data_IF_931141090610
#
_entry.id   IF_931141090610
#
_cell.length_a   1.000
_cell.length_b   1.000
_cell.length_c   1.000
_cell.angle_alpha   90.00
_cell.angle_beta   90.00
_cell.angle_gamma   90.00
#
_symmetry.space_group_name_H-M   'P 1'
#
loop_
_entity.id
_entity.type
_entity.pdbx_description
1 polymer ?
#
# COMPACT_ATOMS: atom_id res chain seq x y z
N UNK A 1 10.33 37.67 -9.32
CA UNK A 1 11.02 37.38 -10.12
C UNK A 1 11.10 36.01 -10.60
N UNK A 2 10.44 36.30 -12.04
CA UNK A 2 9.49 35.43 -12.79
C UNK A 2 10.63 34.51 -13.94
N UNK A 3 10.89 33.44 -13.95
CA UNK A 3 11.59 32.45 -14.66
C UNK A 3 10.64 31.62 -16.04
N UNK A 4 11.08 31.99 -16.93
CA UNK A 4 10.45 32.02 -18.34
C UNK A 4 11.45 30.98 -18.64
N UNK A 5 11.40 29.09 -18.65
CA UNK A 5 11.56 28.23 -19.20
C UNK A 5 11.37 28.13 -20.96
N UNK A 6 12.08 28.44 -21.99
CA UNK A 6 11.84 28.29 -22.94
C UNK A 6 12.75 26.88 -23.42
N UNK A 7 11.92 25.93 -23.64
CA UNK A 7 12.51 24.76 -24.41
C UNK A 7 12.43 23.77 -25.60
N UNK A 8 12.90 24.23 -26.42
CA UNK A 8 12.67 23.53 -28.05
C UNK A 8 12.82 22.28 -28.25
N UNK A 9 11.62 21.44 -28.71
CA UNK A 9 11.50 20.17 -28.36
C UNK A 9 11.87 19.87 -29.76
N UNK A 10 12.90 19.25 -29.96
CA UNK A 10 13.72 18.51 -30.88
C UNK A 10 12.75 16.94 -30.74
N UNK A 11 12.76 16.45 -32.21
CA UNK A 11 11.82 15.41 -32.52
C UNK A 11 12.87 14.32 -32.13
N UNK A 12 12.17 13.38 -30.60
CA UNK A 12 13.19 12.49 -30.60
C UNK A 12 13.16 11.42 -31.51
N UNK A 13 14.07 9.92 -32.11
CA UNK A 13 13.63 8.66 -32.58
C UNK A 13 13.15 8.09 -31.76
N UNK A 14 12.40 6.80 -32.65
CA UNK A 14 11.22 5.64 -32.03
C UNK A 14 11.70 5.13 -30.91
N UNK A 15 13.32 4.92 -31.03
CA UNK A 15 13.78 4.14 -29.97
C UNK A 15 14.14 5.37 -29.01
N UNK A 16 14.09 5.99 -28.50
CA UNK A 16 14.37 7.74 -27.72
C UNK A 16 12.98 7.42 -26.85
N UNK A 17 12.35 7.65 -27.68
CA UNK A 17 10.32 7.64 -27.00
C UNK A 17 10.03 6.63 -26.21
N UNK A 18 10.78 5.53 -26.71
CA UNK A 18 10.92 4.20 -25.32
C UNK A 18 11.65 4.08 -24.41
N UNK A 19 12.73 4.95 -24.61
CA UNK A 19 13.54 5.46 -23.76
C UNK A 19 13.11 5.76 -22.54
N UNK A 20 12.74 7.56 -23.16
CA UNK A 20 11.64 8.34 -22.38
C UNK A 20 10.53 7.90 -21.98
N UNK A 21 9.75 7.06 -22.72
CA UNK A 21 8.43 6.41 -21.88
C UNK A 21 9.02 6.02 -20.88
N UNK A 22 9.89 5.16 -20.82
CA UNK A 22 10.30 3.96 -19.59
C UNK A 22 10.82 4.75 -18.40
N UNK A 23 11.60 6.05 -18.92
CA UNK A 23 12.56 6.86 -17.71
C UNK A 23 10.61 8.14 -16.95
N UNK A 24 9.58 8.12 -17.22
CA UNK A 24 8.81 8.60 -17.15
C UNK A 24 7.77 7.56 -16.51
N UNK A 25 8.07 6.29 -16.82
CA UNK A 25 6.97 5.51 -16.09
C UNK A 25 7.54 4.45 -15.19
N UNK A 26 9.40 4.89 -15.07
CA UNK A 26 9.97 4.37 -14.06
C UNK A 26 10.39 5.35 -12.71
N UNK A 27 10.13 6.95 -13.29
CA UNK A 27 9.59 7.96 -12.42
C UNK A 27 8.36 8.16 -11.87
N UNK A 28 7.23 7.64 -12.58
CA UNK A 28 6.43 8.04 -12.34
C UNK A 28 5.73 6.38 -10.73
N UNK A 29 7.05 5.07 -10.92
CA UNK A 29 6.79 4.25 -10.09
C UNK A 29 7.57 4.52 -8.92
N UNK A 30 8.24 5.19 -8.99
CA UNK A 30 9.62 5.74 -7.70
C UNK A 30 9.03 6.80 -7.26
N UNK A 31 7.84 7.39 -7.24
CA UNK A 31 6.81 8.41 -6.73
C UNK A 31 5.92 7.08 -6.23
N UNK A 32 5.30 7.35 -4.99
CA UNK A 32 4.01 6.34 -4.99
C UNK A 32 2.92 7.15 -5.21
N UNK A 33 2.21 6.36 -6.50
CA UNK A 33 1.51 6.75 -7.36
C UNK A 33 0.49 5.78 -7.22
N UNK A 34 -0.36 6.26 -6.09
CA UNK A 34 -2.00 6.08 -5.88
C UNK A 34 -2.87 6.54 -7.16
N UNK A 35 -3.23 5.69 -8.01
CA UNK A 35 -3.93 6.06 -8.92
C UNK A 35 -5.33 5.38 -8.54
N UNK A 36 -6.38 6.36 -8.15
CA UNK A 36 -7.76 5.79 -7.55
C UNK A 36 -8.78 6.03 -8.59
N UNK A 37 -9.55 5.30 -9.02
CA UNK A 37 -10.97 5.02 -9.86
C UNK A 37 -11.89 4.86 -9.26
N UNK A 38 -13.06 6.14 -9.42
CA UNK A 38 -14.09 6.25 -8.27
C UNK A 38 -15.49 5.95 -9.44
N UNK A 39 -16.27 5.37 -8.73
CA UNK A 39 -17.91 5.77 -9.30
C UNK A 39 -18.71 6.32 -8.65
N UNK A 40 -19.24 7.79 -8.93
CA UNK A 40 -20.35 8.46 -8.32
C UNK A 40 -21.98 7.97 -8.47
N UNK A 41 -22.35 8.07 -7.22
CA UNK A 41 -24.32 8.43 -7.08
C UNK A 41 -24.81 9.61 -6.81
N UNK A 42 -25.01 10.63 -7.55
CA UNK A 42 -25.77 11.91 -6.73
C UNK A 42 -27.37 11.25 -5.60
N UNK A 43 -26.83 11.31 -5.12
CA UNK A 43 -27.62 11.32 -4.00
C UNK A 43 -28.03 13.15 -3.04
N UNK A 44 -29.49 13.68 -3.12
CA UNK A 44 -29.49 14.83 -2.65
C UNK A 44 -28.27 15.36 -1.94
N UNK A 45 -27.73 16.65 -2.17
CA UNK A 45 -26.68 17.08 -1.85
C UNK A 45 -24.87 16.97 -1.24
N UNK A 46 -25.23 15.52 -1.14
CA UNK A 46 -24.07 14.26 -0.79
C UNK A 46 -22.98 13.54 -2.06
N UNK A 47 -22.32 13.88 -2.69
CA UNK A 47 -21.82 12.61 -3.55
C UNK A 47 -20.97 11.69 -3.07
N UNK A 48 -21.52 10.55 -2.76
CA UNK A 48 -21.12 9.24 -1.91
C UNK A 48 -20.21 8.74 -3.15
N UNK A 49 -19.04 8.18 -3.05
CA UNK A 49 -18.42 7.29 -3.29
C UNK A 49 -18.63 5.80 -2.61
N UNK A 50 -19.13 5.18 -4.03
CA UNK A 50 -19.44 3.63 -3.62
C UNK A 50 -18.29 2.69 -3.83
N UNK A 51 -18.11 3.12 -4.83
CA UNK A 51 -16.63 2.15 -5.47
C UNK A 51 -15.38 2.71 -5.46
N UNK A 52 -14.05 2.00 -5.34
CA UNK A 52 -12.76 2.68 -5.65
C UNK A 52 -12.22 1.38 -5.84
N UNK A 53 -11.49 1.54 -7.57
CA UNK A 53 -10.28 1.17 -7.63
C UNK A 53 -8.63 1.41 -7.51
N UNK A 54 -7.74 1.30 -6.77
CA UNK A 54 -6.69 1.33 -6.26
C UNK A 54 -5.69 0.59 -6.97
N UNK A 55 -4.31 0.98 -7.62
CA UNK A 55 -3.53 0.89 -7.07
C UNK A 55 -2.53 1.54 -6.86
N UNK A 56 -1.64 0.52 -5.90
CA UNK A 56 -0.89 1.03 -4.88
C UNK A 56 1.40 0.35 -5.77
N UNK A 57 1.70 1.19 -5.55
CA UNK A 57 3.51 0.94 -5.47
C UNK A 57 4.06 1.28 -4.73
N UNK A 58 4.71 0.36 -3.92
CA UNK A 58 5.72 0.60 -2.69
C UNK A 58 7.35 0.24 -3.12
N UNK A 59 7.87 1.61 -2.93
CA UNK A 59 9.18 1.02 -3.26
C UNK A 59 10.60 2.44 -2.41
N UNK A 60 11.42 1.60 -1.82
CA UNK A 60 12.00 1.58 -0.59
C UNK A 60 13.31 2.66 -1.30
N UNK A 61 12.94 3.36 -2.28
CA UNK A 61 14.11 4.55 -2.83
C UNK A 61 14.54 5.94 -1.49
N UNK A 62 13.33 6.10 -0.58
CA UNK A 62 13.25 7.51 0.07
C UNK A 62 14.39 7.39 1.42
N UNK A 63 14.71 5.86 2.31
CA UNK A 63 14.48 5.86 3.19
C UNK A 63 16.03 4.67 3.25
N UNK A 64 17.20 5.06 4.07
CA UNK A 64 17.92 4.79 4.28
C UNK A 64 18.28 3.79 5.74
N UNK A 65 17.00 3.36 6.04
CA UNK A 65 16.92 2.75 7.14
C UNK A 65 16.05 1.06 7.65
N UNK A 66 15.06 0.94 6.24
CA UNK A 66 14.63 -0.01 6.09
C UNK A 66 15.32 -1.22 4.60
N UNK A 67 16.52 -1.30 5.22
CA UNK A 67 17.36 -3.20 4.25
C UNK A 67 16.70 -3.65 4.12
N UNK A 68 15.26 -3.99 4.01
CA UNK A 68 14.77 -5.72 4.27
C UNK A 68 13.19 -5.73 3.12
N UNK A 69 12.87 -4.94 2.98
CA UNK A 69 11.57 -4.54 1.83
C UNK A 69 11.71 -3.56 0.27
N UNK A 70 11.87 -4.34 -0.51
CA UNK A 70 12.49 -3.56 -1.92
C UNK A 70 11.28 -2.69 -2.63
N UNK A 71 10.15 -3.80 -3.03
CA UNK A 71 9.10 -3.24 -3.85
C UNK A 71 7.93 -4.23 -3.23
N UNK A 72 6.59 -3.42 -3.40
CA UNK A 72 5.76 -4.17 -3.75
C UNK A 72 4.55 -3.56 -4.53
N UNK A 73 3.52 -3.96 -5.31
CA UNK A 73 2.86 -4.02 -6.57
C UNK A 73 1.14 -4.10 -5.58
N UNK A 74 0.10 -3.66 -5.16
CA UNK A 74 -1.40 -3.94 -5.29
C UNK A 74 -2.15 -3.17 -5.85
N UNK A 75 -3.26 -4.22 -6.17
CA UNK A 75 -4.54 -3.86 -6.76
C UNK A 75 -5.50 -3.95 -5.72
N UNK A 76 -6.45 -2.98 -5.59
CA UNK A 76 -6.93 -3.16 -4.55
C UNK A 76 -8.59 -2.91 -5.14
N UNK A 77 -10.03 -3.50 -5.19
CA UNK A 77 -11.28 -3.02 -4.75
C UNK A 77 -11.92 -2.98 -4.10
N UNK A 78 -12.44 -1.63 -3.10
CA UNK A 78 -13.28 -1.31 -2.59
C UNK A 78 -14.60 -0.86 -2.62
N UNK A 79 -15.59 -1.58 -1.63
CA UNK A 79 -16.98 -1.17 -1.94
C UNK A 79 -17.62 -0.62 -0.52
N UNK A 80 -17.89 0.21 -0.91
CA UNK A 80 -18.88 0.52 0.70
C UNK A 80 -20.13 0.25 0.68
N UNK A 81 -20.41 -0.67 1.65
CA UNK A 81 -21.64 -1.43 2.21
C UNK A 81 -22.45 -0.45 2.48
N UNK A 82 -23.32 -0.01 2.25
CA UNK A 82 -24.95 0.73 3.07
C UNK A 82 -25.32 0.18 4.14
N UNK A 83 -25.45 1.29 4.68
CA UNK A 83 -26.00 1.20 6.35
C UNK A 83 -27.62 1.46 6.09
N UNK A 84 -28.50 0.45 6.24
CA UNK A 84 -29.83 0.54 6.06
C UNK A 84 -30.81 1.52 7.28
N UNK A 85 -29.47 1.80 8.52
CA UNK A 85 -30.56 1.96 9.74
C UNK A 85 -29.63 3.37 10.37
N UNK A 86 -28.74 3.59 10.45
CA UNK A 86 -28.26 4.42 10.73
C UNK A 86 -27.18 5.81 10.27
N UNK A 87 -27.32 7.05 10.38
CA UNK A 87 -26.82 8.04 9.43
C UNK A 87 -25.35 7.99 9.83
N UNK A 88 -24.49 7.18 10.97
CA UNK A 88 -23.31 7.41 11.25
C UNK A 88 -22.48 6.19 11.30
N UNK A 89 -23.19 4.97 10.53
CA UNK A 89 -22.61 3.71 10.64
C UNK A 89 -21.83 3.59 9.49
N UNK A 90 -20.04 3.58 8.98
CA UNK A 90 -19.83 3.41 7.51
C UNK A 90 -18.87 2.13 7.75
N UNK A 91 -19.31 0.84 6.74
CA UNK A 91 -18.93 -0.03 6.62
C UNK A 91 -18.50 -0.13 5.23
N UNK A 92 -17.45 -0.96 4.67
CA UNK A 92 -16.74 -1.47 3.30
C UNK A 92 -16.13 -2.98 3.44
N UNK A 93 -16.30 -3.52 2.32
CA UNK A 93 -15.19 -4.38 1.83
C UNK A 93 -14.22 -4.07 0.67
N UNK A 94 -13.11 -4.67 1.19
CA UNK A 94 -12.02 -4.40 -0.05
C UNK A 94 -11.26 -5.90 -0.38
N UNK A 95 -11.22 -5.72 -1.46
CA UNK A 95 -10.51 -7.10 -1.96
C UNK A 95 -8.90 -6.74 -2.58
N UNK A 96 -8.09 -7.53 -1.92
CA UNK A 96 -6.51 -6.60 -2.89
C UNK A 96 -5.98 -7.90 -2.95
N UNK A 97 -5.23 -7.52 -4.44
CA UNK A 97 -4.48 -8.82 -4.68
C UNK A 97 -3.07 -7.77 -4.83
N UNK A 98 -1.62 -8.61 -4.49
CA UNK A 98 -0.63 -8.16 -4.54
C UNK A 98 0.39 -8.93 -4.63
N UNK A 99 2.22 -8.19 -5.14
CA UNK A 99 2.95 -9.00 -4.82
C UNK A 99 4.33 -7.78 -4.07
N UNK A 100 4.78 -8.84 -3.16
CA UNK A 100 5.95 -8.26 -2.17
C UNK A 100 7.51 -9.20 -2.75
N UNK A 101 8.32 -7.93 -2.82
CA UNK A 101 9.80 -8.70 -2.97
C UNK A 101 10.29 -7.89 -1.94
N UNK A 102 11.08 -8.84 -1.66
CA UNK A 102 12.16 -8.79 -0.61
C UNK A 102 13.53 -9.33 -0.83
N UNK A 103 14.55 -8.52 -0.98
CA UNK A 103 15.78 -8.80 -2.13
C UNK A 103 17.22 -8.43 -0.80
N UNK A 104 17.71 -9.23 -1.21
CA UNK A 104 19.28 -9.32 -0.54
C UNK A 104 19.92 -7.71 -0.69
N UNK A 105 21.26 -6.94 0.21
CA UNK A 105 21.79 -5.80 0.16
C UNK A 105 22.25 -5.81 -1.18
N UNK A 106 22.95 -7.36 -1.28
CA UNK A 106 23.52 -6.95 -2.88
C UNK A 106 22.97 -8.31 -3.56
N UNK A 107 22.38 -7.59 -4.86
CA UNK A 107 21.52 -8.00 -5.42
C UNK A 107 21.94 -8.59 -6.92
N UNK A 108 23.44 -8.83 -7.06
CA UNK A 108 24.01 -9.32 -8.44
C UNK A 108 24.91 -10.21 -7.83
N UNK A 109 25.32 -10.75 -6.53
CA UNK A 109 25.94 -11.68 -5.99
C UNK A 109 25.06 -13.08 -6.43
N UNK A 110 25.84 -14.11 -6.95
CA UNK A 110 25.43 -15.10 -6.77
C UNK A 110 26.22 -16.07 -5.41
N UNK A 111 26.96 -15.32 -4.74
CA UNK A 111 27.38 -16.20 -3.74
C UNK A 111 26.72 -16.05 -2.59
N UNK A 112 25.95 -17.00 -2.13
CA UNK A 112 24.51 -16.98 -0.67
C UNK A 112 25.54 -16.90 0.09
N UNK A 113 26.84 -16.91 0.75
CA UNK A 113 27.30 -17.05 1.94
C UNK A 113 27.66 -15.21 1.97
N UNK A 114 27.22 -14.23 0.80
CA UNK A 114 27.63 -12.35 0.15
C UNK A 114 26.10 -12.35 0.52
N UNK A 115 25.22 -12.86 0.60
CA UNK A 115 23.62 -12.83 1.36
C UNK A 115 23.13 -12.10 2.46
N UNK A 116 22.58 -10.96 2.86
CA UNK A 116 22.53 -10.59 4.14
C UNK A 116 21.60 -11.62 4.40
N UNK A 117 20.45 -11.86 3.28
CA UNK A 117 18.83 -12.83 3.54
C UNK A 117 18.47 -13.30 2.29
N UNK A 118 18.01 -14.76 2.28
CA UNK A 118 17.50 -15.14 1.13
C UNK A 118 16.39 -13.73 0.45
N UNK A 119 16.30 -14.12 -1.42
CA UNK A 119 15.70 -13.34 -2.02
C UNK A 119 13.92 -14.21 -1.34
N UNK A 120 13.09 -13.16 -1.42
CA UNK A 120 11.85 -13.34 -1.01
C UNK A 120 10.86 -12.82 -1.68
N UNK A 121 10.12 -13.43 -2.69
CA UNK A 121 8.78 -12.91 -3.56
C UNK A 121 7.29 -13.51 -2.61
N UNK A 122 6.53 -12.93 -2.26
CA UNK A 122 5.44 -13.23 -1.84
C UNK A 122 3.97 -12.62 -2.86
N UNK A 123 3.23 -13.38 -3.04
CA UNK A 123 1.70 -13.22 -3.64
C UNK A 123 0.50 -13.62 -3.08
N UNK A 124 -0.09 -12.13 -2.75
CA UNK A 124 -0.76 -12.70 -1.74
C UNK A 124 -2.41 -11.97 -2.11
N UNK A 125 -3.26 -12.66 -1.31
CA UNK A 125 -5.02 -12.05 -1.61
C UNK A 125 -5.45 -11.82 -0.17
N UNK A 126 -5.74 -10.11 0.25
CA UNK A 126 -6.42 -10.15 1.07
C UNK A 126 -7.22 -9.80 0.71
N UNK A 127 -8.67 -9.96 1.80
CA UNK A 127 -9.77 -9.72 2.22
C UNK A 127 -10.35 -9.13 3.15
N UNK A 128 -10.63 -7.66 3.04
CA UNK A 128 -11.00 -7.21 4.63
C UNK A 128 -12.38 -6.67 4.63
N UNK A 129 -12.55 -6.26 6.06
CA UNK A 129 -14.16 -5.55 6.25
C UNK A 129 -13.48 -4.63 7.06
N UNK A 130 -14.12 -3.62 6.95
CA UNK A 130 -14.18 -2.38 7.97
C UNK A 130 -15.31 -1.75 8.51
N UNK A 131 -15.69 -1.42 9.94
CA UNK A 131 -16.62 -0.76 10.15
C UNK A 131 -16.21 0.48 10.92
N UNK A 132 -16.66 1.79 11.04
CA UNK A 132 -16.83 3.26 11.84
C UNK A 132 -17.78 3.39 12.16
N UNK A 133 -18.19 3.84 13.55
CA UNK A 133 -18.94 4.48 14.20
C UNK A 133 -18.58 4.98 15.02
N UNK A 134 -19.14 6.10 15.07
CA UNK A 134 -19.10 7.28 15.92
C UNK A 134 -17.53 7.60 15.70
N UNK A 135 -17.15 7.50 16.96
CA UNK A 135 -15.71 7.23 17.82
C UNK A 135 -15.08 5.89 18.05
N UNK A 136 -15.31 5.15 17.07
CA UNK A 136 -15.12 3.72 16.93
C UNK A 136 -14.60 3.01 15.60
N UNK A 137 -13.54 2.46 15.77
CA UNK A 137 -13.21 1.64 14.29
C UNK A 137 -12.95 0.56 14.82
N UNK A 138 -13.66 -0.57 13.61
CA UNK A 138 -12.35 -1.97 13.21
C UNK A 138 -12.31 -1.83 12.22
N UNK A 139 -11.11 -2.82 12.22
CA UNK A 139 -10.96 -3.38 10.48
C UNK A 139 -10.78 -4.84 10.82
N UNK A 140 -10.92 -5.79 10.10
CA UNK A 140 -10.84 -7.32 9.95
C UNK A 140 -10.44 -7.73 8.49
N UNK A 141 -9.10 -8.50 8.49
CA UNK A 141 -8.21 -8.45 7.31
C UNK A 141 -7.89 -10.24 7.59
N UNK A 142 -8.40 -10.87 6.32
CA UNK A 142 -8.19 -12.06 6.02
C UNK A 142 -7.10 -12.17 4.75
N UNK A 143 -5.64 -12.37 5.17
CA UNK A 143 -4.59 -12.82 3.79
C UNK A 143 -4.73 -14.39 3.66
N UNK A 144 -4.01 -14.75 2.27
CA UNK A 144 -4.11 -15.61 1.88
C UNK A 144 -2.47 -15.70 1.24
N UNK A 145 -1.84 -16.36 0.56
CA UNK A 145 -0.41 -15.83 -0.01
C UNK A 145 0.48 -17.45 0.41
N UNK A 146 0.98 -17.05 -1.28
CA UNK A 146 2.33 -18.01 -1.46
C UNK A 146 3.88 -17.31 -0.99
N UNK A 147 4.73 -17.53 -0.31
CA UNK A 147 6.05 -16.84 -0.45
C UNK A 147 7.14 -18.03 -1.38
N UNK A 148 8.22 -17.45 -1.83
CA UNK A 148 8.85 -18.34 -2.70
C UNK A 148 9.34 -18.00 -4.08
N UNK A 149 9.52 -18.65 -4.67
CA UNK A 149 9.13 -19.17 -6.02
C UNK A 149 8.18 -19.13 -6.43
N UNK A 150 7.32 -19.62 -6.16
CA UNK A 150 5.82 -19.70 -6.79
C UNK A 150 5.04 -18.49 -6.28
N UNK A 151 5.59 -17.55 -5.97
CA UNK A 151 5.01 -16.39 -6.02
C UNK A 151 5.36 -15.82 -7.36
N UNK A 152 5.93 -16.23 -7.88
CA UNK A 152 6.57 -15.51 -9.62
C UNK A 152 6.94 -14.42 -9.39
N UNK A 153 7.87 -13.50 -7.79
CA UNK A 153 8.32 -11.89 -8.00
C UNK A 153 9.31 -12.09 -9.19
N UNK A 154 9.96 -13.41 -8.90
CA UNK A 154 11.61 -13.07 -9.64
C UNK A 154 11.08 -12.95 -11.08
N UNK A 155 10.42 -13.94 -11.56
CA UNK A 155 9.87 -13.86 -12.66
C UNK A 155 9.61 -12.42 -13.06
N UNK A 156 8.26 -12.02 -12.58
CA UNK A 156 8.02 -10.21 -12.62
C UNK A 156 8.96 -9.27 -12.59
N UNK A 157 10.00 -9.23 -11.43
CA UNK A 157 10.91 -8.31 -11.22
C UNK A 157 11.51 -8.33 -12.55
N UNK A 158 12.27 -9.38 -12.93
CA UNK A 158 13.23 -10.05 -14.51
C UNK A 158 12.56 -9.02 -15.31
N UNK A 159 11.61 -9.45 -15.41
CA UNK A 159 10.54 -9.08 -16.65
C UNK A 159 10.49 -7.54 -17.17
N UNK A 160 10.06 -6.67 -15.50
CA UNK A 160 9.73 -5.19 -15.35
C UNK A 160 11.65 -4.64 -15.68
N UNK A 161 12.11 -5.30 -14.94
CA UNK A 161 14.03 -4.91 -14.90
C UNK A 161 14.45 -4.76 -16.45
N UNK A 162 14.22 -6.16 -17.31
CA UNK A 162 14.09 -6.03 -18.39
C UNK A 162 13.87 -4.61 -19.48
N UNK A 163 12.61 -5.00 -19.76
CA UNK A 163 11.68 -3.39 -20.31
C UNK A 163 12.14 -2.26 -19.59
N UNK A 164 12.13 -1.86 -18.79
CA UNK A 164 12.04 -0.44 -18.40
C UNK A 164 13.25 0.07 -17.41
N UNK A 165 14.64 -0.65 -16.88
CA UNK A 165 15.94 -0.44 -16.21
C UNK A 165 16.88 -0.85 -17.22
N UNK A 166 17.85 -0.36 -16.86
CA UNK A 166 19.46 -0.14 -17.49
C UNK A 166 20.42 -0.48 -16.84
N UNK A 167 19.85 -1.03 -15.23
CA UNK A 167 21.54 -1.77 -14.82
C UNK A 167 21.47 -2.93 -15.20
N UNK A 168 22.13 -3.87 -14.27
CA UNK A 168 22.30 -5.27 -13.93
C UNK A 168 20.67 -5.59 -13.36
N UNK A 169 19.85 -7.02 -14.14
CA UNK A 169 18.75 -7.63 -13.02
C UNK A 169 19.06 -8.29 -11.71
N UNK A 170 18.60 -8.50 -10.58
CA UNK A 170 18.83 -9.26 -9.66
C UNK A 170 18.80 -10.79 -9.84
N UNK A 171 19.85 -11.26 -9.84
CA UNK A 171 20.15 -12.45 -10.10
C UNK A 171 18.90 -13.73 -9.57
N UNK A 172 18.69 -14.00 -8.30
CA UNK A 172 17.17 -14.60 -7.46
C UNK A 172 17.84 -15.98 -7.46
N UNK A 173 19.78 -15.83 -6.85
CA UNK A 173 19.94 -17.02 -6.53
C UNK A 173 20.00 -17.25 -5.38
N UNK A 174 19.41 -18.01 -4.32
CA UNK A 174 19.47 -18.50 -3.12
C UNK A 174 17.88 -18.24 -2.32
N UNK A 175 16.61 -18.09 -3.38
CA UNK A 175 15.60 -17.67 -3.11
C UNK A 175 14.74 -19.31 -1.77
N UNK A 176 14.13 -18.34 -1.44
CA UNK A 176 13.50 -19.34 -0.49
C UNK A 176 12.37 -20.21 -0.79
N UNK A 177 12.53 -21.11 -0.29
CA UNK A 177 11.60 -22.67 -0.58
C UNK A 177 10.04 -21.73 -0.44
N UNK A 178 9.02 -22.74 -1.59
CA UNK A 178 8.20 -22.44 -1.18
C UNK A 178 6.91 -22.52 -0.07
N UNK A 179 6.36 -22.15 1.07
CA UNK A 179 5.77 -21.77 1.90
C UNK A 179 4.04 -21.13 1.08
N UNK A 180 3.16 -22.22 1.97
CA UNK A 180 1.82 -21.04 2.06
C UNK A 180 1.60 -20.34 3.28
N UNK A 181 0.90 -19.36 3.37
CA UNK A 181 0.97 -18.80 4.38
C UNK A 181 -1.23 -18.12 4.19
N UNK A 182 -1.58 -18.21 5.33
CA UNK A 182 -2.81 -17.97 5.90
C UNK A 182 -2.51 -16.85 7.15
N UNK A 183 -3.18 -15.47 6.97
CA UNK A 183 -3.70 -14.58 8.33
C UNK A 183 -4.69 -14.21 8.70
N UNK A 184 -5.03 -13.52 10.10
CA UNK A 184 -5.99 -13.44 9.98
C UNK A 184 -5.48 -11.54 11.00
N UNK A 185 -6.08 -10.52 10.61
CA UNK A 185 -5.29 -9.35 11.57
C UNK A 185 -6.68 -8.29 12.05
N UNK A 186 -6.51 -8.26 12.87
CA UNK A 186 -7.82 -7.66 13.64
C UNK A 186 -7.24 -5.72 14.28
N UNK A 187 -7.81 -4.75 14.11
CA UNK A 187 -7.47 -3.51 14.25
C UNK A 187 -8.45 -2.85 14.64
N UNK A 188 -8.40 -2.70 16.10
CA UNK A 188 -9.84 -2.19 16.81
C UNK A 188 -9.08 -0.33 16.84
N UNK A 189 -9.78 0.48 16.92
CA UNK A 189 -9.33 1.80 16.69
C UNK A 189 -10.38 2.88 17.47
N UNK A 190 -10.62 3.24 18.76
CA UNK A 190 -11.33 4.10 19.59
C UNK A 190 -10.31 5.84 19.76
N UNK A 191 -11.72 6.45 19.68
CA UNK A 191 -10.86 8.08 19.77
C UNK A 191 -11.98 8.79 21.02
N UNK A 192 -10.71 9.68 21.81
CA UNK A 192 -11.78 10.50 22.75
C UNK A 192 -11.39 11.78 22.32
N UNK A 193 -12.10 13.01 22.09
CA UNK A 193 -12.00 14.46 22.37
C UNK A 193 -11.71 14.96 24.36
N UNK A 194 -10.40 15.30 24.24
CA UNK A 194 -10.36 15.59 25.64
C UNK A 194 -10.52 17.36 25.74
N UNK A 195 -10.35 17.92 24.72
CA UNK A 195 -9.74 19.80 24.48
C UNK A 195 -10.73 19.92 23.53
N UNK A 196 -11.89 21.00 23.31
CA UNK A 196 -12.19 21.13 21.95
C UNK A 196 -11.26 22.36 21.78
N UNK A 197 -11.60 23.02 21.02
CA UNK A 197 -11.26 24.43 19.79
C UNK A 197 -10.57 25.61 21.10
N UNK A 198 -9.74 26.37 21.04
CA UNK A 198 -8.44 26.48 19.82
C UNK A 198 -7.23 25.36 20.21
N UNK A 199 -7.32 24.85 21.19
CA UNK A 199 -6.03 23.57 21.36
C UNK A 199 -6.74 22.55 21.55
N UNK A 200 -7.35 21.72 19.96
CA UNK A 200 -8.00 20.64 19.95
C UNK A 200 -7.06 19.61 20.53
N UNK A 201 -7.13 18.55 21.77
CA UNK A 201 -6.94 17.69 21.84
C UNK A 201 -7.59 16.73 21.97
N UNK A 202 -7.02 15.18 20.88
CA UNK A 202 -7.69 13.95 21.38
C UNK A 202 -6.83 13.00 21.93
N UNK A 203 -6.85 11.73 22.01
CA UNK A 203 -6.25 10.75 22.45
C UNK A 203 -6.99 9.20 21.44
N UNK A 204 -6.66 8.76 20.75
CA UNK A 204 -6.47 7.45 20.25
C UNK A 204 -5.70 5.95 20.76
N UNK A 205 -6.57 5.37 21.05
CA UNK A 205 -6.31 3.79 21.42
C UNK A 205 -6.47 2.58 20.31
N UNK A 206 -5.44 2.20 19.81
CA UNK A 206 -5.94 1.45 18.58
C UNK A 206 -4.63 0.00 18.96
N UNK A 207 -5.30 -1.17 19.71
CA UNK A 207 -5.04 -2.14 19.69
C UNK A 207 -5.17 -3.11 18.39
N UNK A 208 -4.36 -3.60 17.62
CA UNK A 208 -3.97 -4.56 16.70
C UNK A 208 -3.29 -5.90 17.26
N UNK A 209 -4.09 -7.15 16.30
CA UNK A 209 -3.50 -8.34 16.52
C UNK A 209 -3.74 -9.10 15.19
N UNK A 210 -2.45 -9.99 15.18
CA UNK A 210 -2.16 -10.73 14.09
C UNK A 210 -1.94 -12.20 14.29
N UNK A 211 -2.44 -12.93 13.60
CA UNK A 211 -2.64 -14.50 14.28
C UNK A 211 -2.34 -15.38 12.72
N UNK A 212 -1.28 -15.87 12.51
CA UNK A 212 -1.52 -16.72 11.23
C UNK A 212 0.24 -16.84 11.22
N UNK A 213 0.49 -17.90 9.82
CA UNK A 213 1.52 -18.28 9.36
C UNK A 213 2.64 -17.59 9.04
N UNK A 214 2.49 -15.92 8.77
CA UNK A 214 3.34 -14.96 8.08
C UNK A 214 3.41 -14.12 9.60
N UNK A 215 2.39 -13.57 9.78
CA UNK A 215 2.55 -12.34 11.08
C UNK A 215 2.09 -13.10 12.48
N UNK A 216 2.84 -13.09 13.74
CA UNK A 216 2.02 -13.28 15.04
C UNK A 216 2.32 -12.50 15.87
N UNK A 217 1.24 -11.54 16.25
CA UNK A 217 1.90 -9.98 17.12
C UNK A 217 0.34 -10.08 17.94
N UNK A 218 0.88 -9.20 19.47
CA UNK A 218 -0.69 -7.74 19.62
C UNK A 218 0.23 -7.13 19.91
N UNK A 219 -0.08 -5.54 19.83
CA UNK A 219 0.10 -4.49 19.74
C UNK A 219 -0.57 -2.89 20.21
N UNK A 220 -0.37 -2.57 21.12
CA UNK A 220 -1.30 -1.58 21.84
C UNK A 220 -0.51 -0.21 21.13
N UNK A 221 -1.19 0.79 19.96
CA UNK A 221 -0.51 1.88 19.88
C UNK A 221 -1.43 2.88 20.69
N UNK A 222 -0.77 4.10 21.34
CA UNK A 222 -1.63 5.05 22.00
C UNK A 222 -1.35 6.05 21.08
N UNK A 223 -1.99 7.44 20.29
CA UNK A 223 -2.20 7.78 19.53
C UNK A 223 -2.48 9.13 20.16
N UNK A 224 -2.19 10.78 20.44
CA UNK A 224 -2.23 11.43 20.70
C UNK A 224 -1.94 12.59 19.73
N UNK A 225 -3.06 13.42 19.40
CA UNK A 225 -3.49 14.39 18.28
C UNK A 225 -3.44 15.64 18.57
N UNK A 226 -2.77 16.49 18.37
CA UNK A 226 -2.73 18.13 19.21
C UNK A 226 -3.47 19.03 17.13
N UNK A 227 -4.35 19.73 17.61
CA UNK A 227 -4.99 20.59 16.86
C UNK A 227 -6.37 20.33 16.24
N UNK A 228 -6.83 20.98 14.80
CA UNK A 228 -7.72 20.77 14.74
C UNK A 228 -7.48 19.60 13.31
N UNK A 229 -8.56 18.49 13.63
CA UNK A 229 -8.94 17.30 12.45
C UNK A 229 -10.21 16.98 12.36
N UNK A 230 -10.41 16.11 11.17
CA UNK A 230 -11.56 15.68 10.39
C UNK A 230 -11.96 14.32 11.61
N UNK A 231 -13.16 14.64 12.13
CA UNK A 231 -13.46 13.18 12.95
C UNK A 231 -13.13 11.55 11.94
N UNK A 232 -13.39 10.57 13.21
CA UNK A 232 -12.71 9.66 12.56
C UNK A 232 -13.46 8.80 11.31
N UNK A 233 -14.54 9.29 11.61
CA UNK A 233 -15.48 8.68 10.10
C UNK A 233 -15.11 9.27 8.87
N UNK A 234 -14.96 10.66 8.83
CA UNK A 234 -14.33 11.10 7.50
C UNK A 234 -12.98 11.69 7.80
N UNK A 235 -11.87 10.65 8.48
CA UNK A 235 -10.44 11.00 8.45
C UNK A 235 -9.90 9.52 7.03
N UNK A 236 -9.07 10.16 5.89
CA UNK A 236 -8.01 9.61 5.19
C UNK A 236 -7.39 8.57 5.73
N UNK A 237 -6.88 8.64 6.85
CA UNK A 237 -5.56 8.09 7.24
C UNK A 237 -6.29 6.62 8.07
N UNK A 238 -7.51 6.76 7.98
CA UNK A 238 -8.51 5.18 8.21
C UNK A 238 -8.73 4.71 7.26
N UNK A 239 -8.26 5.20 5.53
CA UNK A 239 -8.50 3.86 4.85
C UNK A 239 -10.11 4.08 4.28
N UNK A 240 -10.41 5.19 4.47
CA UNK A 240 -11.96 5.09 3.95
C UNK A 240 -12.17 6.32 2.78
N UNK A 241 -13.22 5.39 1.86
CA UNK A 241 -13.41 6.29 0.88
C UNK A 241 -14.21 7.26 1.09
N UNK A 242 -14.62 8.18 0.68
CA UNK A 242 -15.24 9.63 0.86
C UNK A 242 -15.28 9.79 2.33
#
# INVERSE_FOLDING_TARGET
>A
MTLIFSGTITAFNKSDRSRVLAFLITVLLFYQVNIQGQDYISEDTDTLIRTQLSLKHDNDFFTLSDRYYSSGLFLSYTKRLMSSARKNDHQQLSLTIGQEIFTPSNIITTDISEQDRPYVGFSGLWASWSRVRDNRAIDTRLLLGIAGNNSGAGGFQRWYHNLFVVSDPPVWVGEMNNSFHANLYLNLHREWWLAPLPFSVSLGLQPEFAFGTRDQYGEINLIAFFGRRNPLMSSMAYERIG
#
